data_IF_923572888619
#
_entry.id   IF_923572888619
#
_cell.length_a   1.000
_cell.length_b   1.000
_cell.length_c   1.000
_cell.angle_alpha   90.00
_cell.angle_beta   90.00
_cell.angle_gamma   90.00
#
_symmetry.space_group_name_H-M   'P 1'
#
loop_
_entity.id
_entity.type
_entity.pdbx_description
1 polymer ?
#
# COMPACT_ATOMS: atom_id res chain seq x y z
N UNK A 1 -51.84 -27.89 5.00
CA UNK A 1 -51.18 -26.56 3.91
C UNK A 1 -50.17 -25.51 4.65
N UNK A 2 -48.79 -25.53 4.45
CA UNK A 2 -48.60 -23.95 4.39
C UNK A 2 -47.43 -23.79 3.60
N UNK A 3 -46.90 -22.74 3.25
CA UNK A 3 -46.42 -22.24 2.11
C UNK A 3 -45.24 -21.89 2.07
N UNK A 4 -44.16 -22.59 1.33
CA UNK A 4 -42.65 -22.64 1.65
C UNK A 4 -42.40 -21.12 0.87
N UNK A 5 -41.79 -20.21 1.72
CA UNK A 5 -41.23 -18.56 1.05
C UNK A 5 -39.71 -19.20 1.02
N UNK A 6 -39.20 -19.24 -0.09
CA UNK A 6 -37.59 -19.04 -0.13
C UNK A 6 -36.69 -18.06 0.44
N UNK A 7 -36.01 -18.28 1.13
CA UNK A 7 -34.92 -17.56 1.37
C UNK A 7 -34.35 -17.13 0.10
N UNK A 8 -34.00 -15.71 0.61
CA UNK A 8 -32.86 -14.71 -0.87
C UNK A 8 -31.41 -15.23 -0.17
N UNK A 9 -30.49 -15.35 -1.51
CA UNK A 9 -29.35 -16.31 -1.18
C UNK A 9 -28.73 -14.62 -0.84
N UNK A 10 -27.60 -14.44 0.25
CA UNK A 10 -26.62 -13.73 0.06
C UNK A 10 -26.18 -12.91 -1.27
N UNK A 11 -25.83 -13.56 -2.27
CA UNK A 11 -25.80 -13.31 -3.94
C UNK A 11 -26.64 -12.15 -4.47
N UNK A 12 -28.10 -12.86 -4.07
CA UNK A 12 -29.57 -11.99 -4.46
C UNK A 12 -29.14 -10.55 -4.13
N UNK A 13 -28.79 -9.89 -2.81
CA UNK A 13 -28.84 -8.81 -2.30
C UNK A 13 -27.93 -8.11 -3.02
N UNK A 14 -26.26 -8.46 -3.64
CA UNK A 14 -25.64 -7.58 -4.54
C UNK A 14 -26.09 -7.52 -5.67
N UNK A 15 -27.11 -8.29 -6.36
CA UNK A 15 -27.63 -8.08 -7.91
C UNK A 15 -28.30 -6.86 -7.88
N UNK A 16 -28.77 -5.66 -6.90
CA UNK A 16 -30.02 -5.19 -6.85
C UNK A 16 -29.33 -3.41 -7.18
N UNK A 17 -27.75 -3.22 -7.16
CA UNK A 17 -27.24 -2.25 -7.77
C UNK A 17 -26.51 -1.71 -8.99
N UNK A 18 -26.87 -2.56 -9.97
CA UNK A 18 -27.05 -1.88 -11.85
C UNK A 18 -27.18 -0.94 -12.15
N UNK A 19 -26.56 0.09 -12.66
CA UNK A 19 -27.18 1.02 -13.28
C UNK A 19 -25.95 2.28 -12.86
N UNK A 20 -24.89 1.80 -13.95
CA UNK A 20 -24.04 3.05 -14.32
C UNK A 20 -24.37 3.90 -14.38
N UNK A 21 -23.84 5.28 -13.96
CA UNK A 21 -23.36 6.65 -14.59
C UNK A 21 -22.44 7.38 -14.25
N UNK A 22 -21.03 6.56 -13.89
CA UNK A 22 -20.20 7.04 -13.04
C UNK A 22 -19.21 7.85 -13.45
N UNK A 23 -18.90 7.66 -14.74
CA UNK A 23 -17.73 8.42 -15.68
C UNK A 23 -17.66 9.89 -15.90
N UNK A 24 -18.78 10.42 -15.60
CA UNK A 24 -18.86 11.91 -15.52
C UNK A 24 -19.34 12.70 -13.94
N UNK A 25 -18.90 11.60 -12.97
CA UNK A 25 -18.68 12.29 -11.82
C UNK A 25 -17.14 11.92 -11.08
N UNK A 26 -16.54 10.83 -11.77
CA UNK A 26 -15.13 10.37 -10.81
C UNK A 26 -14.28 11.81 -11.33
N UNK A 27 -14.24 12.11 -12.87
CA UNK A 27 -13.50 13.68 -13.22
C UNK A 27 -14.00 14.87 -12.58
N UNK A 28 -15.02 14.56 -11.66
CA UNK A 28 -15.07 15.91 -10.96
C UNK A 28 -13.93 16.51 -10.15
N UNK A 29 -12.85 15.78 -9.97
CA UNK A 29 -12.59 16.24 -9.26
C UNK A 29 -11.19 17.27 -10.04
N UNK A 30 -10.92 16.40 -11.45
CA UNK A 30 -9.99 16.69 -12.06
C UNK A 30 -10.34 17.88 -12.45
N UNK A 31 -11.52 18.32 -13.04
CA UNK A 31 -12.20 19.60 -13.51
C UNK A 31 -11.90 20.74 -12.55
N UNK A 32 -12.33 20.10 -11.41
CA UNK A 32 -11.80 21.55 -10.10
C UNK A 32 -10.34 21.40 -9.89
N UNK A 33 -9.73 21.31 -10.03
CA UNK A 33 -8.00 21.38 -10.03
C UNK A 33 -7.73 22.06 -11.36
N UNK A 34 -8.34 22.25 -12.19
CA UNK A 34 -7.67 22.77 -13.70
C UNK A 34 -7.93 24.12 -13.98
N UNK A 35 -7.37 24.91 -14.33
CA UNK A 35 -7.80 26.23 -15.35
C UNK A 35 -7.63 26.14 -16.44
N UNK A 36 -8.71 25.15 -17.52
CA UNK A 36 -8.40 24.86 -18.87
C UNK A 36 -8.09 25.78 -19.87
N UNK A 37 -8.26 27.84 -18.87
CA UNK A 37 -7.95 28.41 -20.24
C UNK A 37 -6.43 28.59 -20.35
N UNK A 38 -5.64 28.07 -18.83
CA UNK A 38 -4.31 28.47 -18.11
C UNK A 38 -3.34 27.10 -18.99
N UNK A 39 -3.92 26.12 -18.14
CA UNK A 39 -2.70 25.04 -18.81
C UNK A 39 -3.41 23.94 -19.90
N UNK A 40 -2.32 23.54 -20.92
CA UNK A 40 -2.44 22.95 -21.95
C UNK A 40 -3.34 21.50 -21.80
N UNK A 41 -3.59 20.98 -20.72
CA UNK A 41 -4.07 19.40 -20.35
C UNK A 41 -5.52 19.85 -21.05
N UNK A 42 -6.03 18.44 -21.63
CA UNK A 42 -7.50 18.33 -22.49
C UNK A 42 -8.51 18.18 -21.22
N UNK A 43 -9.54 19.27 -21.72
CA UNK A 43 -10.68 19.04 -21.00
C UNK A 43 -11.65 17.75 -21.11
N UNK A 44 -11.76 17.04 -20.50
CA UNK A 44 -12.95 16.20 -20.60
C UNK A 44 -13.79 16.06 -21.27
N UNK A 45 -13.89 15.07 -22.40
CA UNK A 45 -15.53 15.09 -23.42
C UNK A 45 -16.57 13.89 -22.50
N UNK A 46 -17.47 14.24 -22.76
CA UNK A 46 -18.75 13.53 -22.66
C UNK A 46 -18.93 12.11 -23.15
N UNK A 47 -17.67 11.75 -24.08
CA UNK A 47 -18.37 9.88 -24.99
C UNK A 47 -16.93 9.70 -25.29
N UNK A 48 -16.04 9.95 -24.52
CA UNK A 48 -14.98 8.62 -24.40
C UNK A 48 -15.23 7.42 -23.60
N UNK A 49 -15.64 6.89 -24.31
CA UNK A 49 -15.98 4.98 -24.49
C UNK A 49 -14.73 4.66 -24.83
N UNK A 50 -13.88 3.97 -24.28
CA UNK A 50 -12.60 2.76 -25.00
C UNK A 50 -13.45 2.41 -26.49
N UNK A 51 -12.50 2.26 -27.68
CA UNK A 51 -12.93 1.68 -28.40
C UNK A 51 -11.87 0.72 -29.03
N UNK A 52 -11.49 -0.49 -28.01
CA UNK A 52 -10.31 -1.23 -28.08
C UNK A 52 -10.17 -2.14 -27.25
N UNK A 53 -8.85 -2.41 -26.78
CA UNK A 53 -8.73 -3.62 -25.24
C UNK A 53 -8.38 -2.17 -24.57
N UNK A 54 -8.41 -1.97 -23.40
CA UNK A 54 -7.91 -1.00 -22.67
C UNK A 54 -6.80 -0.51 -22.56
N UNK A 55 -6.29 1.27 -22.16
CA UNK A 55 -4.76 1.16 -22.63
C UNK A 55 -4.24 1.77 -21.07
N UNK A 56 -3.11 1.81 -21.19
CA UNK A 56 -2.11 2.33 -19.99
C UNK A 56 -1.30 3.04 -20.33
N UNK A 57 -0.77 4.44 -19.40
CA UNK A 57 -0.03 4.79 -20.04
C UNK A 57 0.73 5.27 -18.54
N UNK A 58 2.55 5.65 -18.76
CA UNK A 58 3.40 6.02 -17.71
C UNK A 58 3.93 7.60 -18.19
N UNK A 59 3.70 8.46 -17.50
CA UNK A 59 4.18 9.66 -17.73
C UNK A 59 5.41 10.27 -16.51
N UNK A 60 6.35 10.71 -17.48
CA UNK A 60 8.08 10.82 -16.48
C UNK A 60 7.28 12.47 -16.14
N UNK A 61 6.94 12.85 -15.10
CA UNK A 61 6.90 13.98 -14.78
C UNK A 61 8.20 14.41 -13.72
N UNK A 62 8.55 15.85 -14.30
CA UNK A 62 9.57 16.79 -13.42
C UNK A 62 8.88 17.88 -13.04
N UNK A 63 8.16 17.42 -11.94
CA UNK A 63 7.24 18.62 -10.92
C UNK A 63 8.93 19.02 -9.83
N UNK A 64 7.97 18.96 -8.91
CA UNK A 64 9.15 20.20 -7.70
C UNK A 64 9.44 19.08 -7.08
N UNK A 65 9.24 17.08 -7.67
CA UNK A 65 10.54 16.19 -7.56
C UNK A 65 9.68 15.40 -8.69
N UNK A 66 10.91 14.55 -9.31
CA UNK A 66 10.53 13.35 -10.19
C UNK A 66 9.65 12.47 -9.63
N UNK A 67 8.76 11.95 -10.42
CA UNK A 67 8.18 11.19 -10.28
C UNK A 67 7.68 10.57 -11.62
N UNK A 68 6.49 9.08 -11.38
CA UNK A 68 6.07 8.88 -12.68
C UNK A 68 4.78 8.33 -12.62
N UNK A 69 3.64 9.08 -13.49
CA UNK A 69 2.12 8.99 -13.27
C UNK A 69 1.79 7.52 -14.16
N UNK A 70 1.85 6.30 -13.46
CA UNK A 70 1.38 5.14 -13.93
C UNK A 70 -0.32 5.17 -13.96
N UNK A 71 -1.23 4.86 -15.26
CA UNK A 71 -2.52 5.07 -15.68
C UNK A 71 -3.11 4.22 -16.36
N UNK A 72 -4.10 3.61 -15.60
CA UNK A 72 -5.18 2.20 -16.59
C UNK A 72 -6.55 2.92 -16.81
N UNK A 73 -6.82 2.79 -18.42
CA UNK A 73 -8.11 3.24 -18.50
C UNK A 73 -9.27 1.65 -18.01
N UNK A 74 -10.28 2.48 -16.78
CA UNK A 74 -11.14 1.72 -16.19
C UNK A 74 -12.61 2.82 -16.17
N UNK A 75 -13.65 2.31 -16.95
CA UNK A 75 -14.90 2.57 -16.73
C UNK A 75 -15.03 4.01 -17.28
N UNK A 76 -14.11 4.03 -18.43
CA UNK A 76 -14.26 5.58 -19.12
C UNK A 76 -13.46 6.50 -18.50
N UNK A 77 -12.20 6.40 -17.41
CA UNK A 77 -10.93 7.07 -17.03
C UNK A 77 -10.06 6.54 -16.73
N UNK A 78 -9.12 7.24 -16.79
CA UNK A 78 -7.58 7.37 -16.66
C UNK A 78 -7.05 7.01 -14.78
N UNK A 79 -7.67 6.05 -14.25
CA UNK A 79 -7.05 5.69 -12.72
C UNK A 79 -5.99 5.58 -12.66
N UNK A 80 -5.44 6.45 -11.58
CA UNK A 80 -3.95 7.55 -11.56
C UNK A 80 -3.43 7.09 -10.71
N UNK A 81 -1.91 6.64 -10.67
CA UNK A 81 -1.30 6.84 -9.74
C UNK A 81 0.36 7.46 -9.79
N UNK A 82 0.80 8.31 -8.81
CA UNK A 82 1.70 8.92 -8.72
C UNK A 82 2.95 7.96 -8.25
N UNK A 83 3.39 7.12 -9.21
CA UNK A 83 4.66 6.57 -8.86
C UNK A 83 6.26 7.19 -7.96
N UNK A 84 6.63 6.62 -7.07
CA UNK A 84 7.52 7.75 -6.77
C UNK A 84 9.13 7.43 -7.37
N UNK A 85 9.33 6.63 -7.73
CA UNK A 85 10.62 5.76 -8.48
C UNK A 85 10.39 5.13 -9.77
N UNK A 86 11.05 5.32 -10.78
CA UNK A 86 10.79 4.61 -12.24
C UNK A 86 10.45 3.29 -12.17
N UNK A 87 9.75 2.76 -12.39
CA UNK A 87 9.23 1.36 -12.89
C UNK A 87 10.14 0.54 -13.19
N UNK A 88 9.85 -0.94 -12.45
CA UNK A 88 11.03 -2.13 -12.61
C UNK A 88 10.43 -3.25 -13.07
N UNK A 89 11.29 -3.87 -14.14
CA UNK A 89 11.12 -4.98 -14.23
C UNK A 89 11.47 -6.13 -13.28
N UNK A 90 11.63 -6.01 -12.27
CA UNK A 90 12.40 -6.70 -10.76
C UNK A 90 11.41 -7.02 -10.13
N UNK A 91 10.48 -8.28 -10.20
CA UNK A 91 9.85 -8.60 -9.00
C UNK A 91 10.19 -8.63 -7.70
N UNK A 92 11.78 -8.09 -6.82
CA UNK A 92 11.38 -7.90 -5.57
C UNK A 92 11.78 -6.39 -5.37
N UNK A 93 11.61 -6.29 -6.22
CA UNK A 93 11.33 -4.06 -6.01
C UNK A 93 10.11 -3.78 -6.18
N UNK A 94 9.31 -3.29 -4.82
CA UNK A 94 7.96 -2.51 -4.94
C UNK A 94 8.45 -0.85 -4.91
N UNK A 95 7.41 -0.20 -5.86
CA UNK A 95 7.17 0.98 -5.94
C UNK A 95 6.64 1.66 -5.23
N UNK A 96 6.62 2.75 -4.51
CA UNK A 96 5.44 3.21 -3.63
C UNK A 96 4.66 4.24 -5.18
N UNK A 97 3.53 3.62 -4.83
CA UNK A 97 1.99 4.31 -5.87
C UNK A 97 1.28 5.07 -4.81
N UNK A 98 1.28 6.59 -5.14
CA UNK A 98 0.07 7.45 -4.60
C UNK A 98 -0.76 7.28 -5.42
N UNK A 99 -2.43 6.87 -4.79
CA UNK A 99 -3.78 7.63 -5.78
C UNK A 99 -3.58 8.60 -6.06
N UNK A 100 -4.01 9.40 -7.03
CA UNK A 100 -4.14 10.77 -7.27
C UNK A 100 -5.32 10.32 -8.56
N UNK A 101 -6.30 12.10 -8.57
CA UNK A 101 -7.24 12.07 -9.26
C UNK A 101 -7.72 11.21 -10.71
N UNK A 102 -8.25 10.97 -11.05
CA UNK A 102 -8.75 10.19 -12.30
C UNK A 102 -8.86 11.22 -13.45
N UNK A 103 -8.11 10.65 -14.79
CA UNK A 103 -7.51 11.91 -15.59
C UNK A 103 -8.76 11.32 -17.15
N UNK A 104 -9.14 12.21 -18.03
CA UNK A 104 -9.71 11.92 -19.00
C UNK A 104 -9.07 11.05 -19.73
N UNK A 105 -9.57 10.50 -20.72
CA UNK A 105 -8.95 9.05 -21.92
C UNK A 105 -7.54 10.03 -22.92
N UNK A 106 -8.77 11.10 -23.19
CA UNK A 106 -7.94 12.32 -23.74
C UNK A 106 -6.35 12.61 -23.30
N UNK A 107 -5.93 12.53 -21.83
CA UNK A 107 -4.70 12.63 -21.29
C UNK A 107 -3.28 11.48 -22.06
N UNK A 108 -4.22 10.82 -22.07
CA UNK A 108 -3.34 9.51 -22.48
C UNK A 108 -2.10 10.06 -23.35
N UNK A 109 -2.11 10.59 -24.71
CA UNK A 109 -1.34 11.05 -25.16
C UNK A 109 -0.96 12.71 -24.90
N UNK A 110 -0.81 13.49 -23.57
CA UNK A 110 -0.87 14.66 -23.39
C UNK A 110 0.93 14.64 -23.04
N UNK A 111 1.16 15.08 -23.42
CA UNK A 111 3.11 15.67 -23.21
C UNK A 111 3.26 17.12 -23.40
N UNK A 112 4.36 17.67 -22.80
CA UNK A 112 4.70 19.24 -22.88
C UNK A 112 4.35 20.04 -21.39
N UNK A 113 4.62 20.89 -21.36
CA UNK A 113 4.49 21.89 -19.61
C UNK A 113 3.38 22.21 -19.15
N UNK A 114 2.96 21.98 -18.00
CA UNK A 114 2.46 22.37 -17.12
C UNK A 114 2.22 23.71 -16.64
N UNK A 115 1.62 24.55 -16.36
CA UNK A 115 2.42 26.23 -16.11
C UNK A 115 2.25 25.92 -14.76
N UNK A 116 3.96 27.18 -14.10
CA UNK A 116 4.07 27.59 -13.31
C UNK A 116 2.75 27.88 -11.84
N UNK A 117 2.75 27.35 -11.28
CA UNK A 117 0.84 27.87 -10.06
C UNK A 117 -0.05 26.65 -10.47
N UNK A 118 -0.25 26.12 -11.43
CA UNK A 118 -1.19 25.12 -12.31
C UNK A 118 -0.96 23.79 -10.80
N UNK A 119 -2.04 23.05 -10.09
CA UNK A 119 -1.65 21.98 -9.98
C UNK A 119 -1.30 20.61 -10.77
N UNK A 120 -0.01 20.44 -10.56
CA UNK A 120 0.93 19.04 -11.35
C UNK A 120 1.91 20.28 -12.47
N UNK A 121 2.08 21.42 -11.70
CA UNK A 121 3.25 22.51 -12.76
C UNK A 121 4.68 21.73 -12.65
N UNK A 122 5.08 21.13 -13.88
CA UNK A 122 6.16 20.78 -14.49
C UNK A 122 6.24 20.17 -15.72
N UNK A 123 7.27 19.54 -16.13
CA UNK A 123 7.37 19.05 -17.67
C UNK A 123 7.13 17.51 -17.21
N UNK A 124 5.94 17.18 -18.49
CA UNK A 124 5.21 15.60 -18.71
C UNK A 124 5.87 14.83 -19.86
N UNK A 125 6.32 14.35 -19.87
CA UNK A 125 6.87 12.82 -20.98
C UNK A 125 6.07 11.66 -21.19
N UNK A 126 5.83 11.51 -21.89
CA UNK A 126 5.05 9.72 -22.26
C UNK A 126 6.27 8.98 -22.11
N UNK A 127 6.59 8.28 -20.86
CA UNK A 127 7.85 7.29 -20.87
C UNK A 127 7.61 6.19 -21.34
N UNK A 128 6.43 5.58 -21.23
CA UNK A 128 6.17 4.11 -21.86
C UNK A 128 4.56 4.42 -22.13
N UNK A 129 3.80 3.29 -23.41
CA UNK A 129 2.48 3.68 -23.36
C UNK A 129 1.68 2.27 -24.09
N UNK A 130 1.12 1.76 -23.83
CA UNK A 130 0.27 0.28 -24.37
C UNK A 130 -0.86 0.33 -23.94
N UNK A 131 -1.34 -1.25 -24.40
CA UNK A 131 -2.54 -1.95 -24.18
C UNK A 131 -2.40 -2.68 -22.68
N UNK A 132 -2.96 -3.11 -22.23
CA UNK A 132 -3.26 -4.62 -21.10
C UNK A 132 -4.35 -5.39 -21.14
N UNK A 133 -3.84 -6.76 -20.51
CA UNK A 133 -5.18 -7.23 -20.37
C UNK A 133 -5.33 -7.22 -18.30
N UNK A 134 -6.62 -7.17 -18.69
CA UNK A 134 -6.96 -7.52 -17.38
C UNK A 134 -6.55 -8.78 -16.64
N UNK A 135 -6.31 -9.08 -15.90
CA UNK A 135 -5.89 -10.83 -14.96
C UNK A 135 -6.67 -11.48 -14.17
N UNK A 136 -7.32 -10.53 -13.58
CA UNK A 136 -8.93 -10.88 -12.61
C UNK A 136 -9.49 -11.03 -12.93
N UNK A 137 -9.98 -10.63 -14.25
CA UNK A 137 -11.12 -11.24 -15.36
C UNK A 137 -11.05 -12.73 -15.87
N UNK A 138 -10.26 -13.65 -15.05
CA UNK A 138 -9.54 -14.94 -15.27
C UNK A 138 -9.51 -15.77 -14.52
N UNK A 139 -10.15 -15.54 -13.51
CA UNK A 139 -9.74 -15.84 -12.09
C UNK A 139 -11.08 -16.24 -11.41
N UNK A 140 -11.19 -17.90 -10.82
CA UNK A 140 -12.35 -17.81 -10.00
C UNK A 140 -13.55 -16.96 -9.65
N UNK A 141 -13.11 -15.74 -9.06
CA UNK A 141 -13.77 -14.32 -8.73
C UNK A 141 -13.27 -13.91 -9.77
N UNK A 142 -14.09 -12.77 -10.85
CA UNK A 142 -13.41 -12.89 -12.41
C UNK A 142 -13.93 -11.02 -11.52
N UNK A 143 -12.91 -10.32 -11.19
CA UNK A 143 -13.46 -8.63 -11.13
C UNK A 143 -12.93 -7.72 -12.23
N UNK A 144 -13.56 -6.54 -12.56
CA UNK A 144 -13.57 -5.49 -13.44
C UNK A 144 -12.09 -5.11 -12.32
N UNK A 145 -11.80 -4.29 -13.85
CA UNK A 145 -10.12 -3.39 -13.13
C UNK A 145 -11.07 -2.27 -12.09
N UNK A 146 -11.89 -1.97 -12.40
CA UNK A 146 -12.63 -0.84 -11.51
C UNK A 146 -12.78 -1.20 -9.97
N UNK A 147 -13.33 -2.75 -10.42
CA UNK A 147 -13.95 -3.31 -8.60
C UNK A 147 -12.64 -4.02 -8.26
N UNK A 148 -11.69 -4.39 -8.90
CA UNK A 148 -9.93 -4.26 -8.27
C UNK A 148 -9.30 -3.33 -7.70
N UNK A 149 -9.59 -2.48 -8.51
CA UNK A 149 -9.27 -0.94 -7.48
C UNK A 149 -9.66 -0.51 -6.78
N UNK A 150 -11.23 -0.91 -6.04
CA UNK A 150 -11.75 -0.72 -5.46
C UNK A 150 -11.88 -1.58 -3.72
N UNK A 151 -11.44 -3.07 -4.40
CA UNK A 151 -10.95 -3.99 -3.57
C UNK A 151 -9.25 -4.09 -3.21
N UNK A 152 -8.76 -2.84 -3.74
CA UNK A 152 -7.02 -3.12 -3.28
C UNK A 152 -6.27 -3.57 -3.89
N UNK A 153 -6.78 -4.51 -4.59
CA UNK A 153 -5.71 -5.64 -5.14
C UNK A 153 -6.01 -5.59 -7.04
N UNK A 154 -5.35 -5.06 -8.14
CA UNK A 154 -4.99 -5.15 -9.31
C UNK A 154 -4.02 -5.72 -9.66
N UNK A 155 -4.36 -6.83 -10.78
CA UNK A 155 -3.57 -7.11 -11.48
C UNK A 155 -3.69 -7.11 -12.88
N UNK A 156 -3.02 -6.85 -13.53
CA UNK A 156 -2.85 -6.58 -15.31
C UNK A 156 -1.56 -6.91 -15.75
N UNK A 157 -1.78 -7.65 -17.45
CA UNK A 157 -0.62 -7.74 -17.78
C UNK A 157 -0.43 -6.69 -18.80
N UNK A 158 0.71 -6.16 -18.98
CA UNK A 158 1.31 -4.79 -19.65
C UNK A 158 1.70 -5.03 -21.11
N UNK A 159 1.49 -4.55 -22.09
CA UNK A 159 2.42 -4.66 -23.43
C UNK A 159 2.42 -3.37 -23.93
N UNK A 160 3.76 -2.97 -23.51
CA UNK A 160 3.81 -1.41 -23.75
C UNK A 160 5.45 -1.81 -24.28
N UNK A 161 6.32 -0.85 -24.27
CA UNK A 161 7.82 -0.54 -24.92
C UNK A 161 9.14 -1.23 -23.93
N UNK A 162 8.33 -0.58 -22.53
CA UNK A 162 9.79 -0.47 -21.86
C UNK A 162 8.89 -1.57 -20.84
N UNK A 163 7.90 -1.54 -20.09
CA UNK A 163 7.23 -2.10 -19.83
C UNK A 163 6.47 -3.45 -20.28
N UNK A 164 6.66 -4.80 -19.70
CA UNK A 164 5.82 -5.91 -20.43
C UNK A 164 5.43 -7.11 -19.31
N UNK A 165 4.46 -8.17 -19.61
CA UNK A 165 4.12 -9.11 -18.85
C UNK A 165 3.73 -8.32 -17.62
N UNK A 166 3.05 -9.41 -16.46
CA UNK A 166 2.32 -9.21 -15.65
C UNK A 166 2.84 -8.27 -14.39
N UNK A 167 1.96 -7.60 -14.06
CA UNK A 167 1.88 -5.89 -12.28
C UNK A 167 0.89 -6.28 -11.66
N UNK A 168 1.24 -5.65 -10.37
CA UNK A 168 0.00 -5.77 -9.39
C UNK A 168 0.29 -4.92 -8.83
N UNK A 169 -0.69 -3.66 -8.23
CA UNK A 169 -0.93 -2.79 -7.53
C UNK A 169 -2.11 -3.00 -6.45
N UNK A 170 -0.74 -3.34 -5.09
CA UNK A 170 -1.87 -3.27 -3.60
C UNK A 170 -2.00 -2.15 -3.09
N UNK A 171 -2.96 -2.09 -2.49
CA UNK A 171 -3.48 -1.43 -1.39
C UNK A 171 -2.55 -1.59 -0.01
N UNK A 172 -1.87 -0.47 0.39
CA UNK A 172 -1.36 -0.72 1.96
C UNK A 172 -2.43 0.07 2.95
N UNK A 173 -2.18 1.35 2.53
CA UNK A 173 -3.72 2.06 3.78
C UNK A 173 -4.48 2.72 3.24
N UNK A 174 -5.45 3.11 3.82
CA UNK A 174 -6.49 4.33 3.18
C UNK A 174 -6.75 5.29 4.58
N UNK A 175 -6.31 4.97 5.49
CA UNK A 175 -6.55 5.84 6.94
C UNK A 175 -5.21 7.23 6.69
N UNK A 176 -4.47 7.30 6.09
CA UNK A 176 -4.08 8.44 6.22
C UNK A 176 -3.65 9.05 4.51
N UNK A 177 -4.75 10.02 4.57
CA UNK A 177 -4.50 11.27 3.01
C UNK A 177 -5.31 10.58 2.08
N UNK A 178 -4.26 10.38 1.18
CA UNK A 178 -5.15 9.61 -0.72
C UNK A 178 -4.48 8.23 -0.36
N UNK A 179 -5.06 7.35 -0.81
CA UNK A 179 -4.82 5.85 -1.08
C UNK A 179 -3.29 5.55 -1.11
N UNK A 180 -2.22 5.33 -0.57
CA UNK A 180 -0.73 4.14 -0.72
C UNK A 180 -1.18 3.22 -1.23
N UNK A 181 -0.46 2.57 -2.47
CA UNK A 181 -0.71 1.70 -3.23
C UNK A 181 1.39 1.01 -3.51
N UNK A 182 1.35 -0.46 -3.57
CA UNK A 182 2.62 -0.47 -4.06
C UNK A 182 2.49 -1.17 -5.48
N UNK A 183 3.10 -0.65 -6.39
CA UNK A 183 3.47 -0.75 -7.64
C UNK A 183 4.43 -2.05 -7.42
N UNK A 184 4.41 -3.51 -8.27
CA UNK A 184 5.28 -4.71 -7.86
C UNK A 184 4.92 -5.45 -9.22
N UNK A 185 6.14 -5.77 -10.01
CA UNK A 185 6.17 -6.65 -11.27
C UNK A 185 5.77 -8.19 -10.47
N UNK A 186 5.32 -8.30 -11.45
CA UNK A 186 4.92 -9.99 -10.95
C UNK A 186 6.33 -11.12 -11.81
N UNK A 187 6.45 -12.14 -11.37
CA UNK A 187 7.29 -13.25 -11.96
C UNK A 187 6.73 -13.91 -12.97
N UNK A 188 7.26 -13.66 -13.95
CA UNK A 188 6.51 -14.44 -15.01
C UNK A 188 8.09 -14.40 -16.08
N UNK A 189 7.98 -14.68 -17.30
CA UNK A 189 8.70 -14.78 -18.36
C UNK A 189 9.51 -13.25 -19.02
N UNK A 190 8.97 -12.54 -18.29
CA UNK A 190 9.53 -10.78 -18.91
C UNK A 190 10.15 -10.08 -17.67
N UNK A 191 10.27 -10.60 -16.15
CA UNK A 191 10.18 -10.46 -14.82
C UNK A 191 12.05 -10.62 -15.09
N UNK A 192 12.82 -9.71 -14.40
CA UNK A 192 14.43 -9.31 -14.80
C UNK A 192 14.87 -8.83 -13.42
N UNK A 193 15.63 -9.69 -12.51
CA UNK A 193 16.52 -9.66 -11.48
C UNK A 193 17.52 -8.35 -11.64
N UNK A 194 16.90 -7.03 -10.51
CA UNK A 194 17.98 -6.15 -10.89
C UNK A 194 18.02 -5.24 -11.81
N UNK A 195 17.06 -4.89 -12.62
CA UNK A 195 16.90 -4.72 -13.45
C UNK A 195 15.49 -3.05 -13.44
N UNK A 196 16.28 -2.55 -14.10
CA UNK A 196 15.08 -1.16 -14.69
C UNK A 196 14.25 -1.44 -15.43
N UNK A 197 13.12 -0.82 -16.10
CA UNK A 197 12.76 -1.08 -17.24
C UNK A 197 13.26 -1.76 -18.98
N UNK A 198 12.98 -2.34 -19.41
CA UNK A 198 13.68 -2.85 -20.88
C UNK A 198 13.88 -1.57 -21.16
N UNK A 199 15.90 -1.19 -21.46
CA UNK A 199 16.32 -0.56 -21.85
C UNK A 199 16.36 0.07 -23.28
N UNK A 200 16.02 0.70 -23.70
CA UNK A 200 16.43 1.29 -25.24
C UNK A 200 17.15 2.38 -25.32
N UNK A 201 18.73 1.55 -25.12
CA UNK A 201 19.68 2.52 -25.39
C UNK A 201 19.95 3.99 -24.59
N UNK A 202 20.55 4.02 -23.43
CA UNK A 202 21.80 3.97 -22.50
C UNK A 202 21.66 4.35 -21.05
N UNK A 203 21.94 4.17 -20.09
CA UNK A 203 23.32 3.70 -19.36
C UNK A 203 23.26 2.48 -18.66
N UNK A 204 24.61 2.00 -17.95
CA UNK A 204 24.46 1.34 -16.42
C UNK A 204 24.14 2.03 -15.64
N UNK A 205 24.38 1.43 -14.26
CA UNK A 205 24.81 -0.43 -13.59
C UNK A 205 23.81 -1.09 -12.58
N UNK A 206 24.16 -2.66 -12.59
CA UNK A 206 24.44 -3.60 -12.13
C UNK A 206 25.12 -3.87 -10.46
N UNK A 207 25.71 -4.95 -9.85
CA UNK A 207 24.26 -6.31 -9.77
C UNK A 207 24.13 -5.85 -8.74
N UNK A 208 23.67 -7.52 -7.34
CA UNK A 208 23.99 -8.74 -7.51
C UNK A 208 22.94 -9.02 -6.51
N UNK A 209 22.63 -10.33 -5.94
CA UNK A 209 22.06 -11.52 -6.44
C UNK A 209 21.43 -12.41 -5.59
N UNK A 210 20.66 -13.09 -6.03
CA UNK A 210 19.46 -14.59 -4.85
C UNK A 210 19.13 -14.61 -3.43
N UNK A 211 18.37 -15.44 -3.25
CA UNK A 211 18.26 -16.84 -3.16
C UNK A 211 18.38 -17.88 -2.67
N UNK A 212 18.53 -18.85 -2.26
CA UNK A 212 17.14 -19.92 -2.67
C UNK A 212 16.00 -20.48 -1.77
N UNK A 213 15.10 -20.79 -2.02
CA UNK A 213 14.13 -22.30 -2.20
C UNK A 213 13.77 -22.96 -1.16
N UNK A 214 12.77 -23.63 -0.35
CA UNK A 214 11.55 -24.00 -1.18
C UNK A 214 10.43 -25.26 -0.47
N UNK A 215 8.99 -25.43 -1.13
CA UNK A 215 8.17 -26.22 -0.79
C UNK A 215 7.72 -26.27 0.66
N UNK A 216 6.37 -26.50 0.37
CA UNK A 216 5.18 -27.27 0.79
C UNK A 216 4.30 -27.92 1.75
N UNK A 217 3.15 -27.60 1.88
CA UNK A 217 2.01 -28.86 2.43
C UNK A 217 1.63 -27.85 3.68
N UNK A 218 -0.28 -28.40 3.76
CA UNK A 218 -1.25 -27.69 5.13
C UNK A 218 -1.54 -28.90 5.90
N UNK A 219 -2.27 -28.44 7.06
CA UNK A 219 -3.06 -28.44 7.84
C UNK A 219 -3.03 -28.24 9.34
N UNK A 220 -4.77 -27.42 9.18
CA UNK A 220 -5.79 -27.74 10.72
C UNK A 220 -4.74 -27.23 11.97
N UNK A 221 -4.89 -26.18 12.94
CA UNK A 221 -5.05 -26.13 14.23
C UNK A 221 -4.05 -26.86 15.07
N UNK A 222 -3.72 -25.84 15.96
CA UNK A 222 -3.46 -25.35 17.22
C UNK A 222 -2.26 -24.66 17.84
N UNK A 223 -3.04 -23.81 19.27
CA UNK A 223 -1.86 -22.49 19.56
C UNK A 223 -0.91 -22.79 19.96
N UNK A 224 0.23 -22.34 18.67
CA UNK A 224 2.03 -22.15 18.57
C UNK A 224 2.31 -21.24 19.23
N UNK A 225 2.48 -21.10 20.66
CA UNK A 225 3.23 -20.59 21.34
C UNK A 225 4.95 -20.63 21.19
N UNK A 226 5.69 -20.63 19.97
CA UNK A 226 6.65 -20.68 19.96
C UNK A 226 7.59 -19.89 20.97
N UNK A 227 8.73 -20.68 22.13
CA UNK A 227 9.18 -19.78 23.16
C UNK A 227 9.47 -18.89 22.54
N UNK A 228 9.87 -17.76 23.23
CA UNK A 228 10.83 -16.56 22.78
C UNK A 228 12.57 -16.97 23.05
N UNK A 229 12.98 -16.51 21.98
CA UNK A 229 14.66 -16.63 22.45
C UNK A 229 14.75 -15.81 23.17
N UNK A 230 15.77 -16.11 23.70
CA UNK A 230 16.79 -15.36 25.23
C UNK A 230 16.24 -13.79 24.69
N UNK A 231 16.44 -12.92 26.03
CA UNK A 231 16.36 -11.44 26.03
C UNK A 231 17.56 -10.63 25.38
N UNK A 232 17.46 -9.83 25.45
CA UNK A 232 19.10 -9.52 25.53
C UNK A 232 19.40 -8.85 26.94
N UNK A 233 21.13 -8.55 27.46
CA UNK A 233 21.46 -7.76 28.26
C UNK A 233 20.99 -6.69 28.25
N UNK A 234 20.50 -5.83 26.91
CA UNK A 234 20.33 -4.55 26.69
C UNK A 234 19.44 -4.31 25.00
N UNK A 235 18.84 -3.41 24.71
CA UNK A 235 18.16 -3.14 23.68
C UNK A 235 18.81 -2.12 22.92
N UNK A 236 19.68 -2.00 22.04
CA UNK A 236 20.00 -0.85 21.30
C UNK A 236 19.39 -0.35 20.50
N UNK A 237 19.51 1.04 20.84
CA UNK A 237 18.33 2.29 20.42
C UNK A 237 19.39 2.64 19.10
N UNK A 238 19.00 3.57 18.62
CA UNK A 238 19.42 4.12 17.33
C UNK A 238 18.63 5.63 17.12
N UNK A 239 19.56 6.34 16.29
CA UNK A 239 19.12 7.55 16.31
C UNK A 239 18.29 8.38 17.43
N UNK A 240 19.13 8.37 18.73
CA UNK A 240 18.74 8.81 19.48
C UNK A 240 18.13 10.73 19.91
N UNK A 241 18.91 11.08 19.18
CA UNK A 241 19.09 12.39 19.20
C UNK A 241 17.94 13.07 18.17
N UNK A 242 17.04 12.02 17.68
CA UNK A 242 15.95 12.47 16.32
C UNK A 242 14.89 13.22 17.43
N UNK A 243 14.61 14.12 17.17
CA UNK A 243 13.45 14.92 17.61
C UNK A 243 12.21 14.45 16.98
N UNK A 244 11.47 13.83 17.88
CA UNK A 244 10.10 13.22 17.98
C UNK A 244 9.08 14.36 18.20
N UNK A 245 8.99 15.07 19.24
CA UNK A 245 7.98 16.33 20.02
C UNK A 245 8.64 17.72 19.39
N UNK A 246 8.65 18.01 17.76
CA UNK A 246 9.36 19.13 17.83
C UNK A 246 8.71 20.62 18.55
N UNK A 247 7.65 20.95 19.02
CA UNK A 247 6.75 22.05 19.76
C UNK A 247 7.77 21.75 21.23
N UNK A 248 8.44 20.74 21.54
CA UNK A 248 8.82 20.48 23.24
C UNK A 248 10.05 19.96 22.98
N UNK A 249 10.92 20.16 21.69
CA UNK A 249 12.20 19.36 21.54
C UNK A 249 12.57 18.34 22.09
N UNK A 250 11.29 17.09 22.15
CA UNK A 250 12.07 15.51 22.70
C UNK A 250 12.32 14.97 21.86
N UNK A 251 13.34 14.12 22.29
CA UNK A 251 13.98 13.13 21.10
C UNK A 251 13.42 11.67 21.54
N UNK A 252 13.85 11.02 20.52
CA UNK A 252 13.80 9.73 20.29
C UNK A 252 14.65 9.32 21.71
N UNK A 253 15.67 9.49 22.23
CA UNK A 253 16.30 8.94 23.20
C UNK A 253 15.63 9.08 24.60
N UNK A 254 14.92 10.16 24.81
CA UNK A 254 14.06 10.55 25.56
C UNK A 254 12.65 9.93 25.80
N UNK A 255 12.15 9.43 24.88
CA UNK A 255 10.66 8.59 24.56
C UNK A 255 11.19 7.19 24.94
N UNK A 256 12.87 6.92 24.54
CA UNK A 256 12.73 5.58 25.24
C UNK A 256 13.11 5.30 26.72
N UNK A 257 13.27 6.34 26.97
CA UNK A 257 14.07 6.26 28.36
C UNK A 257 12.69 7.17 29.48
N UNK A 258 11.57 7.51 29.00
CA UNK A 258 9.86 7.35 29.58
C UNK A 258 9.39 6.47 29.62
N UNK A 259 9.75 5.62 28.33
CA UNK A 259 8.70 4.21 28.59
C UNK A 259 9.88 3.10 29.26
N UNK A 260 11.30 3.43 29.74
CA UNK A 260 11.89 2.86 30.64
C UNK A 260 11.36 2.79 31.94
N UNK A 261 11.48 4.18 32.24
CA UNK A 261 10.96 4.61 33.61
C UNK A 261 9.67 4.29 34.06
N UNK A 262 8.59 4.46 33.12
CA UNK A 262 7.30 3.94 33.12
C UNK A 262 6.92 2.12 33.08
N UNK A 263 7.75 1.52 32.13
CA UNK A 263 7.92 -0.11 32.60
C UNK A 263 7.20 -0.63 33.66
N UNK A 264 7.41 -0.60 34.67
CA UNK A 264 6.99 -1.39 36.20
C UNK A 264 5.86 -1.24 36.17
N UNK A 265 5.08 -0.09 35.49
CA UNK A 265 3.76 0.52 35.82
C UNK A 265 2.77 0.39 35.02
N UNK A 266 3.55 -0.23 33.30
CA UNK A 266 3.11 -0.28 32.31
C UNK A 266 2.78 -1.48 32.10
N UNK A 267 3.07 -2.32 32.20
CA UNK A 267 4.03 -3.82 32.06
C UNK A 267 2.26 -4.56 32.30
N UNK A 268 1.98 -4.74 33.41
CA UNK A 268 1.19 -5.15 34.03
C UNK A 268 -0.42 -4.77 33.01
N UNK A 269 -0.41 -4.01 32.43
CA UNK A 269 -1.71 -3.47 31.57
C UNK A 269 -1.48 -4.10 30.44
N UNK A 270 -0.28 -4.57 29.84
CA UNK A 270 0.22 -4.85 28.59
C UNK A 270 0.39 -6.50 28.38
N UNK A 271 1.05 -6.57 29.39
CA UNK A 271 1.77 -7.91 29.85
C UNK A 271 0.07 -9.32 29.26
N UNK A 272 0.29 -9.60 28.50
CA UNK A 272 -0.02 -11.07 27.85
C UNK A 272 -1.69 -11.12 26.98
N UNK A 273 -1.51 -9.27 26.51
CA UNK A 273 -2.64 -9.05 25.79
C UNK A 273 -2.06 -8.63 24.15
N UNK A 274 -2.76 -8.89 22.99
CA UNK A 274 -2.83 -8.38 21.94
C UNK A 274 -2.58 -6.72 21.80
N UNK A 275 -1.42 -6.40 21.38
CA UNK A 275 -1.38 -5.06 21.07
C UNK A 275 -1.39 -4.64 19.70
N UNK A 276 -1.49 -3.49 19.40
CA UNK A 276 -1.27 -2.75 18.07
C UNK A 276 -0.44 -1.41 18.81
N UNK A 277 0.21 -1.24 17.78
CA UNK A 277 1.08 0.08 17.80
C UNK A 277 0.65 1.40 17.11
N UNK A 278 1.15 2.26 17.12
CA UNK A 278 1.16 3.64 16.16
C UNK A 278 2.37 4.21 15.92
N UNK A 279 3.60 3.86 14.66
CA UNK A 279 4.64 4.74 14.72
C UNK A 279 4.51 5.35 14.18
N UNK A 280 5.48 6.66 14.05
CA UNK A 280 5.68 7.98 13.80
C UNK A 280 7.80 8.32 13.66
N UNK A 281 7.79 7.19 12.28
CA UNK A 281 8.92 7.38 12.28
C UNK A 281 9.98 8.50 11.88
N UNK A 282 9.72 9.83 11.76
CA UNK A 282 10.29 10.80 11.70
C UNK A 282 9.78 11.45 12.45
N UNK A 283 9.06 11.10 13.85
CA UNK A 283 8.23 12.13 14.91
C UNK A 283 6.97 13.16 14.04
N UNK A 284 5.98 13.54 15.59
CA UNK A 284 4.99 14.18 15.13
C UNK A 284 5.41 15.67 14.20
N UNK A 285 4.35 16.42 13.83
CA UNK A 285 4.39 17.28 13.45
C UNK A 285 3.55 17.36 11.79
N UNK A 286 3.50 18.82 11.47
CA UNK A 286 2.88 18.77 10.22
C UNK A 286 3.41 18.22 9.27
N UNK A 287 2.20 17.56 8.30
CA UNK A 287 3.15 16.55 6.94
C UNK A 287 3.57 15.30 6.89
N UNK A 288 4.20 15.27 8.34
CA UNK A 288 4.96 13.65 8.86
C UNK A 288 3.78 12.72 8.55
N UNK A 289 4.35 11.42 8.31
CA UNK A 289 3.64 10.33 8.57
C UNK A 289 3.47 9.77 9.78
N UNK A 290 2.45 9.26 10.46
CA UNK A 290 2.30 8.05 11.04
C UNK A 290 1.45 6.78 10.30
N UNK A 291 1.61 5.21 10.84
CA UNK A 291 1.07 4.16 10.81
C UNK A 291 0.50 3.20 11.60
N UNK A 292 -0.46 2.64 11.49
CA UNK A 292 -0.60 1.33 12.34
C UNK A 292 -0.28 0.14 12.48
N UNK A 293 0.43 -0.72 13.00
CA UNK A 293 1.25 -1.69 13.04
C UNK A 293 0.48 -2.51 13.89
N UNK A 294 -0.48 -3.17 13.25
CA UNK A 294 -1.29 -5.06 13.87
C UNK A 294 -0.68 -6.01 13.56
N UNK A 295 -0.01 -6.27 12.36
CA UNK A 295 0.68 -7.24 12.32
C UNK A 295 2.11 -7.21 12.51
N UNK A 296 2.99 -7.92 13.23
CA UNK A 296 4.09 -7.91 13.89
C UNK A 296 5.18 -8.04 12.34
N UNK A 297 5.88 -7.26 11.84
CA UNK A 297 6.97 -7.90 10.52
C UNK A 297 8.04 -9.12 11.08
N UNK A 298 8.01 -9.94 10.38
CA UNK A 298 8.83 -11.11 10.20
C UNK A 298 10.28 -11.27 10.54
N UNK A 299 10.93 -9.84 10.07
CA UNK A 299 11.98 -9.39 10.77
C UNK A 299 12.25 -9.24 12.11
N UNK A 300 11.14 -8.60 12.63
CA UNK A 300 11.91 -8.87 14.21
C UNK A 300 12.04 -9.60 15.09
N UNK A 301 13.25 -9.23 16.50
CA UNK A 301 14.29 -10.22 16.89
C UNK A 301 12.97 -11.52 17.51
N UNK A 302 13.59 -12.98 17.46
CA UNK A 302 12.73 -14.03 17.85
C UNK A 302 12.66 -13.81 19.48
N UNK A 303 12.71 -12.80 20.06
CA UNK A 303 12.83 -12.73 21.50
C UNK A 303 11.30 -11.97 21.95
N UNK A 304 10.98 -11.09 20.63
CA UNK A 304 9.83 -10.55 21.06
C UNK A 304 8.35 -11.35 20.22
N UNK A 305 7.70 -12.14 21.40
CA UNK A 305 6.75 -12.64 21.41
C UNK A 305 5.57 -12.28 20.66
N UNK A 306 4.54 -12.94 20.36
CA UNK A 306 3.94 -12.98 19.18
C UNK A 306 2.62 -13.95 19.30
N UNK A 307 1.45 -13.56 19.43
CA UNK A 307 0.06 -14.32 19.20
C UNK A 307 -0.42 -13.75 17.60
N UNK A 308 -0.70 -15.01 17.19
CA UNK A 308 -1.13 -15.31 15.50
C UNK A 308 -2.67 -15.38 15.90
N UNK A 309 -3.27 -14.37 15.15
CA UNK A 309 -4.93 -14.76 15.10
C UNK A 309 -5.68 -14.21 14.03
N UNK A 310 -6.63 -14.78 13.37
CA UNK A 310 -7.29 -14.33 12.33
C UNK A 310 -7.98 -13.46 12.54
N UNK A 311 -7.99 -12.88 11.69
CA UNK A 311 -8.94 -11.46 11.48
C UNK A 311 -10.12 -11.91 10.63
N UNK A 312 -11.53 -11.26 10.29
CA UNK A 312 -12.71 -11.49 10.47
C UNK A 312 -12.57 -11.99 8.89
N UNK A 313 -11.65 -11.61 8.25
CA UNK A 313 -11.82 -11.81 6.50
C UNK A 313 -10.13 -13.22 6.18
N UNK A 314 -10.63 -13.98 7.34
CA UNK A 314 -9.76 -15.07 7.45
C UNK A 314 -7.97 -14.97 7.17
N UNK A 315 -7.76 -13.58 7.55
CA UNK A 315 -5.98 -13.40 7.60
C UNK A 315 -5.68 -13.48 8.66
N UNK A 316 -3.83 -14.36 8.93
CA UNK A 316 -3.41 -14.68 10.01
C UNK A 316 -2.91 -12.99 10.58
N UNK A 317 -2.91 -12.72 11.60
CA UNK A 317 -2.50 -11.30 11.85
C UNK A 317 -1.19 -11.52 13.23
N UNK A 318 -0.37 -11.60 12.86
CA UNK A 318 1.00 -11.84 14.59
C UNK A 318 0.79 -10.39 15.16
N UNK A 319 0.17 -10.64 16.37
CA UNK A 319 0.29 -9.15 17.48
C UNK A 319 1.39 -9.32 18.17
N UNK A 320 1.68 -8.38 18.32
CA UNK A 320 2.96 -8.52 19.31
C UNK A 320 2.27 -8.50 20.91
N UNK A 321 3.02 -9.39 21.67
CA UNK A 321 2.90 -9.19 22.93
C UNK A 321 4.02 -8.66 23.76
N UNK A 322 3.81 -7.57 24.48
CA UNK A 322 4.45 -6.57 25.66
C UNK A 322 4.72 -6.96 26.57
N UNK A 323 5.40 -8.37 26.90
CA UNK A 323 5.78 -8.96 28.12
C UNK A 323 6.76 -8.70 28.70
N UNK A 324 7.76 -7.91 28.62
CA UNK A 324 9.19 -7.52 29.58
C UNK A 324 9.64 -6.28 28.82
N UNK A 325 10.13 -5.48 28.78
CA UNK A 325 10.70 -3.95 29.23
C UNK A 325 11.38 -3.76 27.81
N UNK A 326 12.07 -4.83 27.43
CA UNK A 326 13.20 -5.12 26.26
C UNK A 326 11.69 -4.68 24.73
N UNK A 327 10.92 -5.59 25.29
CA UNK A 327 10.20 -5.39 23.98
C UNK A 327 9.28 -4.10 24.18
N UNK A 328 8.87 -3.48 24.78
CA UNK A 328 8.84 -2.19 25.13
C UNK A 328 10.36 -1.19 24.64
N UNK A 329 10.95 -1.23 25.34
CA UNK A 329 12.22 -0.37 24.74
C UNK A 329 12.14 -0.59 22.76
N UNK A 330 12.24 -1.65 22.67
CA UNK A 330 12.64 -2.03 20.97
C UNK A 330 11.29 -1.37 20.10
N UNK A 331 10.00 -1.37 20.51
CA UNK A 331 9.23 -1.01 20.18
C UNK A 331 8.81 0.32 20.04
N UNK A 332 9.73 1.32 20.98
CA UNK A 332 9.88 2.72 21.19
C UNK A 332 10.81 3.12 20.61
N UNK A 333 11.96 2.73 20.28
CA UNK A 333 12.81 2.34 19.17
C UNK A 333 12.43 2.33 18.08
N UNK A 334 11.67 1.73 17.42
CA UNK A 334 10.67 1.66 15.95
C UNK A 334 9.73 2.85 16.36
N UNK A 335 10.03 3.41 17.17
CA UNK A 335 9.06 4.51 16.61
C UNK A 335 7.74 4.65 17.27
N UNK A 336 7.11 3.66 18.21
CA UNK A 336 6.04 3.55 18.76
C UNK A 336 5.92 4.92 19.54
N UNK A 337 4.72 5.71 19.67
CA UNK A 337 4.53 6.58 20.73
C UNK A 337 3.11 5.97 21.44
N UNK A 338 2.03 5.55 20.57
CA UNK A 338 0.75 5.26 21.31
C UNK A 338 0.88 3.49 21.00
N UNK A 339 0.45 2.46 22.92
CA UNK A 339 0.50 1.58 22.38
C UNK A 339 -1.15 1.01 22.75
N UNK A 340 -1.87 0.76 21.58
CA UNK A 340 -3.46 0.38 21.58
C UNK A 340 -3.67 -1.17 22.39
N UNK A 341 -3.79 -1.41 23.53
CA UNK A 341 -3.83 -2.71 23.56
C UNK A 341 -5.47 -3.11 23.84
N UNK A 342 -5.80 -4.63 23.23
CA UNK A 342 -6.88 -5.44 23.76
C UNK A 342 -7.31 -5.26 24.67
N UNK A 343 -8.79 -5.10 24.77
CA UNK A 343 -9.47 -5.31 26.59
C UNK A 343 -9.21 -6.55 26.59
N UNK A 344 -8.84 -7.86 26.07
CA UNK A 344 -8.98 -9.06 26.38
C UNK A 344 -7.97 -9.72 26.75
N UNK A 345 -7.40 -11.15 26.87
CA UNK A 345 -5.95 -11.53 27.25
C UNK A 345 -6.20 -12.72 25.99
N UNK A 346 -4.58 -13.23 25.73
CA UNK A 346 -4.26 -14.39 24.86
C UNK A 346 -4.64 -16.06 25.25
N UNK A 347 -5.39 -16.15 26.40
CA UNK A 347 -6.06 -16.86 27.17
C UNK A 347 -7.17 -17.01 26.73
N UNK A 348 -7.97 -15.97 26.77
CA UNK A 348 -9.85 -15.95 26.54
C UNK A 348 -9.95 -14.52 26.18
N UNK A 349 -10.09 -14.70 24.59
CA UNK A 349 -10.23 -13.14 23.63
C UNK A 349 -11.42 -12.59 23.49
N UNK A 350 -12.49 -13.09 24.07
CA UNK A 350 -13.96 -12.98 24.43
C UNK A 350 -14.15 -12.27 25.41
N UNK A 351 -13.32 -12.19 26.90
CA UNK A 351 -13.38 -11.67 27.72
C UNK A 351 -12.10 -10.61 28.27
N UNK A 352 -12.37 -9.60 28.93
CA UNK A 352 -11.52 -8.43 29.28
C UNK A 352 -10.47 -8.59 30.21
#
# INVERSE_FOLDING_TARGET
MRKDTPRLSWYDACSLSRKHPESIMSLKEYRRKRDFKITNEPAPTAKAKGKGKPIFVIQEHHATRLHYDFRLEADGALKSWAVTKEPTMDPKIRRLAIEVEDHPLEYATFHGDIPKGQYGAGHVEIWDSGTYNNVMATKDDPLTVAESIDAGHVEVELKGKKLEGKFVLVRIDERSGKPQWLLIKMKDEFAVEGAAAKPTAKTSAKPTSAKPTTKAAAKTTTKTTAKPAALPDEVRITSEDKVMFPDAGITKGEIVEYYRRVAPLMLPHLKDRPITIERYPDGLGEGKPSFWQKNTPAHYPAWIERVALESDDGKTINYTLVNNVETLLYLANQGAITFHVWTSRVDDLDRP
#
